data_IF_306056996573
#
_entry.id   IF_306056996573
#
_cell.length_a   1.000
_cell.length_b   1.000
_cell.length_c   1.000
_cell.angle_alpha   90.00
_cell.angle_beta   90.00
_cell.angle_gamma   90.00
#
_symmetry.space_group_name_H-M   'P 1'
#
loop_
_entity.id
_entity.type
_entity.pdbx_description
1 polymer ?
#
# COMPACT_ATOMS: atom_id res chain seq x y z
N UNK A 1 11.46 15.03 -6.22
CA UNK A 1 9.61 15.53 -5.73
C UNK A 1 9.69 16.50 -6.53
N UNK A 2 8.22 16.18 -7.52
CA UNK A 2 7.61 17.33 -8.00
C UNK A 2 7.30 18.79 -7.67
N UNK A 3 6.68 18.40 -6.35
CA UNK A 3 6.16 18.71 -4.94
C UNK A 3 7.34 19.87 -4.60
N UNK A 4 8.29 19.49 -3.85
CA UNK A 4 9.38 20.10 -3.43
C UNK A 4 10.09 21.17 -4.72
N UNK A 5 10.37 20.71 -5.66
CA UNK A 5 10.69 21.16 -6.59
C UNK A 5 9.95 22.71 -7.26
N UNK A 6 8.74 22.34 -7.81
CA UNK A 6 7.78 23.36 -7.86
C UNK A 6 7.85 24.29 -6.72
N UNK A 7 7.96 24.04 -5.41
CA UNK A 7 7.72 24.96 -4.32
C UNK A 7 9.22 26.15 -4.11
N UNK A 8 10.10 25.41 -4.61
CA UNK A 8 11.12 25.85 -4.55
C UNK A 8 11.67 27.14 -5.97
N UNK A 9 10.94 26.25 -7.36
CA UNK A 9 10.53 27.58 -7.85
C UNK A 9 9.98 28.45 -7.96
N UNK A 10 8.91 28.51 -7.11
CA UNK A 10 7.60 29.50 -6.92
C UNK A 10 8.40 30.09 -5.72
N UNK A 11 9.26 30.29 -5.00
CA UNK A 11 9.50 30.75 -4.20
C UNK A 11 10.52 31.53 -4.52
N UNK A 12 11.20 31.10 -5.39
CA UNK A 12 12.88 31.34 -6.32
C UNK A 12 12.53 32.94 -7.33
N UNK A 13 11.14 32.50 -7.60
CA UNK A 13 10.27 33.57 -8.63
C UNK A 13 9.89 35.22 -7.69
N UNK A 14 9.30 34.52 -6.79
CA UNK A 14 8.57 35.61 -5.68
C UNK A 14 10.27 36.42 -5.11
N UNK A 15 10.66 35.72 -4.63
CA UNK A 15 12.62 36.13 -4.48
C UNK A 15 12.87 37.17 -5.10
N UNK A 16 12.98 37.09 -6.31
CA UNK A 16 13.30 37.94 -7.84
C UNK A 16 12.07 38.95 -8.46
N UNK A 17 11.15 39.22 -7.51
CA UNK A 17 10.33 40.38 -7.77
C UNK A 17 10.92 41.83 -6.96
N UNK A 18 10.95 42.77 -8.03
CA UNK A 18 11.14 43.94 -7.42
C UNK A 18 12.76 43.77 -7.26
N UNK A 19 13.39 43.13 -7.68
CA UNK A 19 15.03 43.04 -7.94
C UNK A 19 15.15 42.50 -8.93
N UNK A 20 14.81 41.97 -10.04
CA UNK A 20 15.21 41.13 -10.99
C UNK A 20 13.80 41.21 -12.13
N UNK A 21 13.05 41.10 -11.52
CA UNK A 21 11.57 41.49 -12.16
C UNK A 21 10.81 42.79 -11.88
N UNK A 22 11.26 43.71 -13.22
CA UNK A 22 10.33 44.78 -12.53
C UNK A 22 8.94 44.52 -12.03
N UNK A 23 8.39 46.00 -11.37
CA UNK A 23 6.93 45.35 -11.40
C UNK A 23 6.14 46.01 -12.15
N UNK A 24 6.40 46.31 -13.37
CA UNK A 24 5.45 46.33 -14.40
C UNK A 24 5.40 45.10 -15.26
N UNK A 25 5.77 43.34 -14.43
CA UNK A 25 5.47 42.39 -15.25
C UNK A 25 5.10 41.56 -14.59
N UNK A 26 3.86 40.98 -14.63
CA UNK A 26 3.16 39.87 -13.90
C UNK A 26 3.57 38.58 -14.10
N UNK A 27 4.19 37.67 -13.14
CA UNK A 27 4.38 36.55 -13.59
C UNK A 27 3.28 35.67 -12.95
N UNK A 28 2.50 34.91 -14.23
CA UNK A 28 1.39 33.72 -13.96
C UNK A 28 2.00 32.48 -14.06
N UNK A 29 1.24 31.85 -12.90
CA UNK A 29 1.96 30.21 -13.14
C UNK A 29 0.45 29.46 -13.65
N UNK A 30 1.09 29.46 -15.10
CA UNK A 30 0.22 28.48 -15.87
C UNK A 30 -0.27 27.18 -15.93
N UNK A 31 0.87 26.55 -15.22
CA UNK A 31 1.16 25.06 -14.91
C UNK A 31 1.87 24.77 -13.77
N UNK A 32 1.06 23.84 -12.80
CA UNK A 32 2.07 23.48 -11.69
C UNK A 32 1.57 21.89 -11.82
N UNK A 33 2.78 21.14 -11.83
CA UNK A 33 3.27 20.02 -12.02
C UNK A 33 3.23 19.30 -10.76
N UNK A 34 3.96 20.10 -10.07
CA UNK A 34 3.80 19.85 -8.08
C UNK A 34 2.12 19.32 -7.46
N UNK A 35 1.97 20.84 -7.73
CA UNK A 35 0.36 20.83 -7.27
C UNK A 35 -0.61 19.33 -7.42
N UNK A 36 -0.83 18.89 -8.75
CA UNK A 36 -1.80 17.98 -9.64
C UNK A 36 -0.66 16.82 -8.76
N UNK A 37 0.22 16.62 -8.77
CA UNK A 37 0.92 15.51 -8.17
C UNK A 37 0.69 15.48 -6.41
N UNK A 38 0.32 16.30 -6.20
CA UNK A 38 0.36 16.02 -4.49
C UNK A 38 -0.94 15.64 -4.42
N UNK A 39 -2.03 16.30 -5.57
CA UNK A 39 -3.33 16.09 -5.29
C UNK A 39 -3.84 14.82 -5.58
N UNK A 40 -3.25 14.43 -6.63
CA UNK A 40 -3.63 13.08 -6.89
C UNK A 40 -2.93 11.85 -5.83
N UNK A 41 -1.86 12.08 -5.11
CA UNK A 41 -1.26 11.73 -3.90
C UNK A 41 -2.44 11.56 -2.88
N UNK A 42 -2.77 12.65 -2.27
CA UNK A 42 -3.47 12.69 -1.72
C UNK A 42 -5.31 12.04 -2.21
N UNK A 43 -5.70 11.88 -2.89
CA UNK A 43 -6.76 11.30 -3.23
C UNK A 43 -6.48 9.57 -3.46
N UNK A 44 -5.38 9.21 -3.82
CA UNK A 44 -5.21 8.10 -3.76
C UNK A 44 -4.96 7.01 -2.04
N UNK A 45 -4.26 8.37 -1.63
CA UNK A 45 -4.42 7.63 0.10
C UNK A 45 -5.58 7.88 0.70
N UNK A 46 -7.00 8.69 0.61
CA UNK A 46 -8.17 8.92 0.48
C UNK A 46 -8.67 7.65 0.46
N UNK A 47 -8.68 6.93 -1.08
CA UNK A 47 -9.07 5.93 -1.73
C UNK A 47 -8.44 4.73 -0.78
N UNK A 48 -7.23 4.30 -0.60
CA UNK A 48 -6.68 3.32 0.21
C UNK A 48 -7.50 3.47 1.54
N UNK A 49 -7.45 4.39 2.40
CA UNK A 49 -8.24 4.64 3.53
C UNK A 49 -9.57 4.25 3.40
N UNK A 50 -10.64 4.61 2.66
CA UNK A 50 -11.51 4.06 2.14
C UNK A 50 -11.69 2.84 1.99
N UNK A 51 -10.77 2.23 1.25
CA UNK A 51 -11.01 0.77 0.88
C UNK A 51 -10.55 -0.20 1.93
N UNK A 52 -9.56 -0.03 3.12
CA UNK A 52 -9.29 -0.30 4.08
C UNK A 52 -10.46 -0.42 5.04
N UNK A 53 -10.98 0.91 5.27
CA UNK A 53 -12.37 1.02 5.63
C UNK A 53 -13.50 0.17 5.43
N UNK A 54 -13.81 0.34 4.50
CA UNK A 54 -14.80 -0.79 3.57
C UNK A 54 -14.50 -2.44 4.36
N UNK A 55 -13.50 -2.97 3.92
CA UNK A 55 -12.92 -3.84 4.07
C UNK A 55 -13.33 -4.56 5.58
N UNK A 56 -12.56 -3.77 6.58
CA UNK A 56 -12.76 -3.92 8.11
C UNK A 56 -14.60 -4.08 8.63
N UNK A 57 -15.52 -3.25 7.49
CA UNK A 57 -16.68 -2.95 8.01
C UNK A 57 -17.19 -4.70 7.11
N UNK A 58 -16.50 -5.17 6.27
CA UNK A 58 -17.16 -5.99 5.37
C UNK A 58 -16.96 -7.54 6.49
N UNK A 59 -16.01 -7.53 6.73
CA UNK A 59 -14.97 -8.39 7.57
C UNK A 59 -15.97 -8.63 9.15
N UNK A 60 -16.41 -6.99 9.47
CA UNK A 60 -17.32 -7.67 10.65
C UNK A 60 -18.59 -7.94 10.74
N UNK A 61 -19.27 -7.29 9.58
CA UNK A 61 -20.64 -8.60 8.99
C UNK A 61 -20.16 -9.66 8.73
N UNK A 62 -19.93 -10.58 7.89
CA UNK A 62 -19.59 -11.21 7.46
C UNK A 62 -18.82 -12.79 8.78
N UNK A 63 -17.84 -12.22 9.18
CA UNK A 63 -16.79 -13.39 10.00
C UNK A 63 -17.08 -12.33 11.64
N UNK A 64 -17.08 -11.75 11.86
CA UNK A 64 -17.07 -10.79 13.51
C UNK A 64 -16.29 -9.26 13.80
N UNK A 65 -17.06 -8.73 14.70
CA UNK A 65 -16.29 -7.49 14.66
C UNK A 65 -14.65 -8.06 15.23
N UNK A 66 -14.27 -9.23 16.25
CA UNK A 66 -13.20 -9.33 16.75
C UNK A 66 -12.11 -9.40 15.78
N UNK A 67 -12.14 -9.74 14.57
CA UNK A 67 -11.90 -10.35 13.66
C UNK A 67 -11.59 -9.25 12.52
N UNK A 68 -12.42 -8.18 12.53
CA UNK A 68 -12.58 -7.02 11.96
C UNK A 68 -11.19 -6.09 12.65
N UNK A 69 -11.69 -5.91 13.99
CA UNK A 69 -10.58 -5.41 14.94
C UNK A 69 -9.39 -5.98 14.09
N UNK A 70 -8.55 -7.54 14.55
CA UNK A 70 -7.28 -7.41 13.92
C UNK A 70 -6.91 -7.10 12.38
N UNK A 71 -8.13 -7.49 11.61
CA UNK A 71 -7.48 -7.08 10.18
C UNK A 71 -7.54 -4.85 9.92
N UNK A 72 -8.32 -4.57 10.73
CA UNK A 72 -8.03 -2.53 11.03
C UNK A 72 -6.45 -2.63 11.25
N UNK A 73 -5.86 -3.57 12.58
CA UNK A 73 -4.22 -3.04 12.37
C UNK A 73 -3.69 -3.64 11.53
N UNK A 74 -3.76 -5.01 11.26
CA UNK A 74 -2.58 -5.47 10.12
C UNK A 74 -2.57 -5.06 8.99
N UNK A 75 -3.53 -4.48 8.17
CA UNK A 75 -3.72 -3.57 6.91
C UNK A 75 -3.17 -2.41 6.94
N UNK A 76 -3.16 -1.82 7.76
CA UNK A 76 -2.59 -0.46 8.19
C UNK A 76 -0.90 -0.50 8.38
N UNK A 77 -0.49 -1.13 8.92
CA UNK A 77 0.87 -1.92 9.25
C UNK A 77 1.26 -2.68 8.19
N UNK A 78 0.97 -3.75 7.88
CA UNK A 78 1.35 -3.96 6.42
C UNK A 78 2.12 -2.71 5.48
N UNK A 79 0.89 -1.69 4.90
CA UNK A 79 1.10 -0.44 4.19
C UNK A 79 2.26 -0.06 4.87
N UNK A 80 2.13 0.18 6.09
CA UNK A 80 3.15 1.08 6.57
C UNK A 80 4.72 0.82 6.17
N UNK A 81 4.97 -0.40 6.60
CA UNK A 81 5.76 -1.66 6.42
C UNK A 81 6.33 -1.74 4.79
N UNK A 82 5.28 -1.56 4.27
CA UNK A 82 5.44 -1.44 2.90
C UNK A 82 6.34 -0.23 2.36
N UNK A 83 6.02 0.69 2.43
CA UNK A 83 6.21 2.00 2.28
C UNK A 83 7.40 2.47 3.03
N UNK A 84 7.83 2.24 4.38
CA UNK A 84 9.11 1.80 4.56
C UNK A 84 10.42 1.38 4.15
N UNK A 85 9.90 -0.05 3.68
CA UNK A 85 11.01 -0.63 2.69
C UNK A 85 11.08 -0.13 1.48
N UNK A 86 10.23 0.29 0.67
CA UNK A 86 10.20 1.34 -0.32
C UNK A 86 10.43 2.74 -0.10
N UNK A 87 10.98 3.13 0.82
CA UNK A 87 11.67 4.43 1.33
C UNK A 87 12.97 4.16 0.90
N UNK A 88 13.52 2.93 2.21
CA UNK A 88 14.99 2.18 2.03
C UNK A 88 15.89 2.00 0.73
N UNK A 89 14.80 1.58 -0.50
CA UNK A 89 15.02 0.99 -1.58
C UNK A 89 14.98 2.21 -2.58
N UNK A 90 14.81 3.22 -1.87
CA UNK A 90 14.66 4.72 -2.85
C UNK A 90 13.58 4.95 -3.73
N UNK A 91 12.66 4.10 -3.73
CA UNK A 91 11.44 4.68 -4.05
C UNK A 91 10.85 5.58 -4.01
N UNK A 92 10.21 6.64 -4.70
CA UNK A 92 9.28 7.43 -4.41
C UNK A 92 8.07 7.25 -4.14
N UNK A 93 6.79 7.68 -3.32
CA UNK A 93 5.48 7.72 -3.30
C UNK A 93 5.26 8.61 -4.79
N UNK A 94 4.53 7.75 -5.42
CA UNK A 94 4.16 8.44 -6.72
C UNK A 94 2.74 8.06 -6.79
N UNK A 95 1.89 7.86 -7.56
CA UNK A 95 0.45 7.32 -8.24
C UNK A 95 0.52 5.76 -8.61
N UNK A 96 2.54 5.23 -9.34
CA UNK A 96 1.93 4.10 -9.91
C UNK A 96 2.41 3.38 -8.40
N UNK A 97 3.29 3.71 -7.70
CA UNK A 97 3.24 3.12 -6.62
C UNK A 97 2.41 2.91 -5.26
N UNK A 98 1.62 4.19 -4.92
CA UNK A 98 0.25 4.17 -4.35
C UNK A 98 -0.88 3.09 -5.03
N UNK A 99 -0.85 3.07 -6.48
CA UNK A 99 -1.88 1.96 -7.26
C UNK A 99 -1.09 0.76 -6.91
N UNK A 100 0.14 -0.01 -6.85
CA UNK A 100 0.58 -1.13 -6.66
C UNK A 100 0.03 -1.18 -5.32
N UNK A 101 -0.04 -0.36 -3.92
CA UNK A 101 -0.57 -0.84 -2.57
C UNK A 101 -1.75 -0.67 -3.13
N UNK A 102 -2.45 -0.38 -3.65
CA UNK A 102 -3.82 -0.09 -3.70
C UNK A 102 -4.52 -2.02 -3.92
N UNK A 103 -3.80 -2.18 -5.12
CA UNK A 103 -3.72 -3.84 -5.44
C UNK A 103 -3.24 -4.90 -4.63
N UNK A 104 -2.18 -4.35 -4.09
CA UNK A 104 -1.55 -5.28 -2.83
C UNK A 104 -3.02 -5.48 -1.86
N UNK A 105 -3.32 -4.53 -1.67
CA UNK A 105 -4.47 -4.67 -0.42
C UNK A 105 -5.30 -5.63 -0.60
N UNK A 106 -6.19 -5.79 -2.09
CA UNK A 106 -6.89 -6.50 -2.40
C UNK A 106 -6.22 -8.17 -1.92
N UNK A 107 -5.07 -8.06 -2.42
CA UNK A 107 -4.84 -9.79 -2.30
C UNK A 107 -4.20 -10.27 -0.40
N UNK A 108 -4.00 -9.27 0.14
CA UNK A 108 -2.92 -9.42 1.15
C UNK A 108 -4.11 -9.39 2.40
N UNK A 109 -5.22 -9.16 2.20
CA UNK A 109 -6.54 -9.12 2.96
C UNK A 109 -6.96 -10.42 2.92
N UNK A 110 -6.75 -11.14 1.83
CA UNK A 110 -7.72 -12.85 1.12
C UNK A 110 -6.53 -13.49 2.07
N UNK A 111 -5.54 -13.51 2.18
CA UNK A 111 -4.47 -14.23 3.11
C UNK A 111 -4.94 -14.09 4.37
N UNK A 112 -5.16 -12.83 5.00
CA UNK A 112 -5.60 -12.45 6.52
C UNK A 112 -6.80 -12.95 6.79
N UNK A 113 -7.63 -12.68 5.67
CA UNK A 113 -8.85 -13.53 6.02
C UNK A 113 -8.98 -14.92 6.00
N UNK A 114 -8.49 -15.67 5.34
CA UNK A 114 -8.20 -16.76 5.19
C UNK A 114 -7.91 -17.67 6.75
N UNK A 115 -6.62 -16.67 7.51
CA UNK A 115 -6.25 -17.78 8.00
C UNK A 115 -7.24 -16.90 9.18
N UNK A 116 -7.66 -15.89 9.71
CA UNK A 116 -8.57 -15.60 10.79
C UNK A 116 -9.79 -16.18 10.68
N UNK A 117 -9.93 -16.63 9.81
CA UNK A 117 -11.47 -17.43 9.75
C UNK A 117 -11.33 -19.27 9.98
N UNK A 118 -10.11 -19.47 9.73
CA UNK A 118 -9.54 -20.91 9.96
C UNK A 118 -9.40 -21.09 11.47
N UNK A 119 -8.78 -19.49 12.18
CA UNK A 119 -8.27 -20.08 13.94
C UNK A 119 -10.11 -20.07 14.38
N UNK A 120 -10.76 -18.93 13.98
CA UNK A 120 -11.88 -18.81 14.21
C UNK A 120 -12.82 -20.14 14.29
N UNK A 121 -12.82 -20.91 13.05
CA UNK A 121 -13.56 -22.20 13.31
C UNK A 121 -12.35 -23.25 14.32
N UNK A 122 -11.78 -23.10 14.06
CA UNK A 122 -11.08 -24.37 14.93
C UNK A 122 -11.18 -23.81 16.56
N UNK A 123 -11.35 -22.61 16.87
CA UNK A 123 -12.01 -22.10 18.59
C UNK A 123 -13.41 -22.74 18.60
N UNK A 124 -14.31 -22.89 17.58
CA UNK A 124 -15.74 -23.21 17.12
C UNK A 124 -15.81 -24.81 17.50
N UNK A 125 -14.42 -25.28 17.14
CA UNK A 125 -14.86 -26.70 17.39
C UNK A 125 -14.80 -27.05 18.67
N UNK A 126 -14.68 -26.46 19.87
CA UNK A 126 -14.59 -26.90 21.55
C UNK A 126 -14.12 -28.27 21.46
N UNK A 127 -13.18 -28.40 21.13
CA UNK A 127 -12.60 -29.93 21.39
C UNK A 127 -12.23 -30.17 22.75
N UNK A 128 -11.75 -28.97 23.54
CA UNK A 128 -10.81 -29.17 24.72
C UNK A 128 -9.33 -28.82 25.20
N UNK A 129 -8.81 -28.18 23.16
CA UNK A 129 -7.39 -27.81 23.08
C UNK A 129 -8.01 -26.60 23.82
N UNK A 130 -6.08 -26.21 24.19
CA UNK A 130 -6.03 -24.71 24.76
C UNK A 130 -6.18 -23.72 23.38
N UNK A 131 -6.94 -22.64 23.54
CA UNK A 131 -7.12 -21.25 21.90
C UNK A 131 -5.53 -21.26 21.50
N UNK A 132 -4.55 -21.18 22.35
CA UNK A 132 -3.19 -21.21 21.86
C UNK A 132 -2.71 -22.63 21.19
N UNK A 133 -3.30 -23.87 20.88
CA UNK A 133 -2.78 -24.42 20.26
C UNK A 133 -4.07 -25.04 19.25
N UNK A 134 -5.66 -24.83 19.38
CA UNK A 134 -6.30 -24.76 18.06
C UNK A 134 -5.43 -23.53 17.01
N UNK A 135 -4.86 -22.38 17.73
CA UNK A 135 -5.09 -21.28 16.75
C UNK A 135 -3.40 -21.78 15.95
N UNK A 136 -2.68 -22.53 16.00
CA UNK A 136 -1.74 -23.04 16.19
C UNK A 136 -1.41 -23.93 15.19
N UNK A 137 -2.47 -25.03 15.55
CA UNK A 137 -3.04 -25.94 14.35
C UNK A 137 -3.44 -25.31 13.41
N UNK A 138 -4.64 -24.47 13.07
CA UNK A 138 -5.33 -23.70 12.26
C UNK A 138 -4.38 -23.00 11.25
N UNK A 139 -3.35 -22.08 11.99
CA UNK A 139 -2.46 -21.59 11.31
C UNK A 139 -0.99 -22.80 10.60
N UNK A 140 -1.18 -24.15 11.17
CA UNK A 140 -0.65 -24.97 10.50
C UNK A 140 -1.23 -25.64 9.33
N UNK A 141 -2.60 -25.64 9.23
CA UNK A 141 -4.03 -26.38 8.12
C UNK A 141 -3.41 -25.36 6.79
N UNK A 142 -3.16 -24.09 6.99
CA UNK A 142 -3.33 -23.14 5.62
C UNK A 142 -2.46 -22.53 5.31
N UNK A 143 -0.93 -22.43 6.55
CA UNK A 143 -0.24 -21.73 6.45
C UNK A 143 0.57 -21.58 5.01
N UNK A 144 1.34 -23.37 4.32
CA UNK A 144 1.67 -24.01 3.26
C UNK A 144 0.83 -23.54 1.99
N UNK A 145 -0.58 -23.84 1.68
CA UNK A 145 -1.11 -23.07 0.62
C UNK A 145 -1.05 -21.90 0.26
N UNK A 146 -1.69 -20.75 1.91
CA UNK A 146 -1.25 -19.45 1.59
C UNK A 146 0.24 -19.09 1.22
N UNK A 147 1.59 -19.32 1.90
CA UNK A 147 3.05 -19.19 1.31
C UNK A 147 3.05 -19.41 -0.49
N UNK A 148 2.53 -20.61 -0.57
CA UNK A 148 2.85 -20.92 -1.45
C UNK A 148 1.32 -19.92 -2.90
N UNK A 149 0.32 -19.94 -2.31
CA UNK A 149 -0.29 -18.83 -3.42
C UNK A 149 0.40 -17.48 -3.42
N UNK A 150 0.82 -17.24 -1.77
CA UNK A 150 1.69 -15.74 -2.28
C UNK A 150 2.82 -15.71 -3.20
N UNK A 151 3.47 -16.61 -3.05
CA UNK A 151 4.78 -16.93 -4.02
C UNK A 151 4.46 -17.10 -5.25
N UNK A 152 3.08 -17.77 -5.99
CA UNK A 152 2.81 -17.97 -7.18
C UNK A 152 2.67 -16.39 -7.62
N UNK A 153 1.81 -15.41 -6.77
CA UNK A 153 1.40 -14.10 -6.96
C UNK A 153 2.66 -13.39 -7.14
N UNK A 154 4.14 -13.54 -6.65
CA UNK A 154 4.90 -12.77 -6.27
C UNK A 154 5.68 -13.23 -7.96
N UNK A 155 6.01 -14.55 -8.08
CA UNK A 155 7.05 -15.08 -9.37
C UNK A 155 5.89 -14.66 -10.25
N UNK A 156 4.58 -14.17 -10.49
CA UNK A 156 3.42 -13.92 -11.77
C UNK A 156 4.15 -11.99 -12.27
N UNK A 157 4.40 -11.40 -10.68
CA UNK A 157 4.87 -9.58 -10.90
C UNK A 157 6.01 -9.58 -11.63
N UNK A 158 7.10 -10.41 -11.20
CA UNK A 158 8.67 -10.73 -11.26
C UNK A 158 8.48 -10.15 -12.73
N UNK A 159 8.00 -10.70 -14.07
CA UNK A 159 8.48 -10.39 -15.42
C UNK A 159 8.66 -8.94 -15.80
N UNK A 160 7.20 -8.07 -14.34
CA UNK A 160 7.61 -6.49 -15.08
C UNK A 160 8.45 -5.97 -14.56
N UNK A 161 9.41 -6.36 -14.32
CA UNK A 161 10.80 -5.57 -13.60
C UNK A 161 11.78 -5.98 -14.87
N UNK A 162 11.28 -7.14 -15.56
CA UNK A 162 12.10 -7.04 -17.07
C UNK A 162 11.52 -6.25 -18.41
N UNK A 163 10.41 -4.58 -18.07
CA UNK A 163 10.17 -4.35 -18.49
C UNK A 163 11.33 -3.45 -19.20
N UNK A 164 11.50 -2.87 -20.44
CA UNK A 164 13.00 -1.81 -20.55
C UNK A 164 12.07 -0.55 -21.57
N UNK A 165 13.39 0.21 -21.35
CA UNK A 165 12.97 1.68 -22.23
C UNK A 165 12.43 2.78 -21.39
N UNK A 166 11.90 3.39 -21.29
CA UNK A 166 10.67 4.71 -20.79
C UNK A 166 9.75 4.14 -19.98
N UNK A 167 9.19 3.12 -20.28
CA UNK A 167 8.16 2.79 -19.18
C UNK A 167 8.59 1.55 -18.06
N UNK A 168 10.13 0.92 -18.20
CA UNK A 168 10.63 0.24 -17.23
C UNK A 168 10.83 1.34 -15.70
N UNK A 169 11.53 2.22 -15.35
CA UNK A 169 10.94 2.92 -13.82
C UNK A 169 9.88 3.27 -13.58
N UNK A 170 9.07 3.37 -14.76
CA UNK A 170 7.43 3.60 -14.28
C UNK A 170 6.84 2.09 -13.90
N UNK A 171 6.88 1.01 -14.15
CA UNK A 171 6.58 -0.13 -14.29
C UNK A 171 6.95 -1.23 -12.78
N UNK A 172 8.38 -0.81 -12.64
CA UNK A 172 9.12 -1.37 -11.42
C UNK A 172 8.82 -1.51 -10.33
N UNK A 173 7.85 0.11 -9.97
CA UNK A 173 7.62 0.30 -8.75
C UNK A 173 6.36 -0.67 -8.28
N UNK A 174 5.55 -1.27 -9.53
CA UNK A 174 4.48 -2.00 -8.81
C UNK A 174 4.72 -3.40 -8.34
N UNK A 175 5.54 -4.27 -9.12
CA UNK A 175 6.01 -5.42 -8.79
C UNK A 175 6.78 -5.67 -7.28
N UNK A 176 7.90 -4.72 -7.16
CA UNK A 176 8.49 -4.41 -5.90
C UNK A 176 7.83 -4.07 -4.51
N UNK A 177 6.76 -2.75 -4.99
CA UNK A 177 5.71 -2.84 -3.35
C UNK A 177 4.77 -3.66 -3.40
N UNK A 178 3.72 -4.18 -4.60
CA UNK A 178 3.36 -5.22 -4.56
C UNK A 178 3.72 -6.79 -3.22
N UNK A 179 5.00 -6.83 -4.13
CA UNK A 179 5.61 -8.04 -3.22
C UNK A 179 5.86 -8.20 -1.99
N UNK A 180 6.29 -6.77 -1.83
CA UNK A 180 6.94 -6.18 -0.61
C UNK A 180 5.84 -6.26 0.36
N UNK A 181 4.78 -5.81 0.22
CA UNK A 181 3.42 -5.74 0.90
C UNK A 181 2.79 -7.22 1.20
N UNK A 182 3.33 -8.32 0.43
CA UNK A 182 2.22 -9.62 0.42
C UNK A 182 3.93 -10.69 1.26
N UNK A 183 5.11 -10.31 1.43
CA UNK A 183 5.84 -10.48 2.27
C UNK A 183 5.57 -10.17 3.41
N UNK A 184 5.45 -8.96 3.63
CA UNK A 184 5.00 -8.27 5.06
C UNK A 184 4.10 -8.87 5.90
N UNK A 185 2.85 -9.10 4.65
CA UNK A 185 1.90 -9.91 5.38
C UNK A 185 1.38 -11.25 6.50
N UNK A 186 2.89 -11.85 6.10
CA UNK A 186 3.50 -13.50 7.10
C UNK A 186 3.76 -12.93 8.44
N UNK A 187 3.83 -11.18 8.53
CA UNK A 187 4.86 -10.87 9.65
C UNK A 187 3.89 -9.95 10.77
#
# INVERSE_FOLDING_TARGET
NAVVVSHAVLARVEALKGSLLPDSLSVAVTRDYGETANEKANELLFHLGLATVSIVILIGFAIGWREAGVTAVVIPTTILLTLFASNLLGYTINRVSLFALIFSIGILVDDAIVMIENIARHWAMADGRSRIDAAVDAVAEVGNPTVVATLTVVTALLPMLFVSGLMGPYMAPIPVNASAAMVFSFF
#
